data_IF_942293438064
#
_entry.id   IF_942293438064
#
_cell.length_a   1.000
_cell.length_b   1.000
_cell.length_c   1.000
_cell.angle_alpha   90.00
_cell.angle_beta   90.00
_cell.angle_gamma   90.00
#
_symmetry.space_group_name_H-M   'P 1'
#
loop_
_entity.id
_entity.type
_entity.pdbx_description
1 polymer ?
#
# COMPACT_ATOMS: atom_id res chain seq x y z
N UNK A 1 3.46 -0.25 -16.06
CA UNK A 1 4.03 0.90 -15.71
C UNK A 1 4.91 0.62 -15.51
N UNK A 2 6.59 0.52 -14.92
CA UNK A 2 6.95 -0.17 -13.94
C UNK A 2 7.12 1.07 -13.13
N UNK A 3 6.81 0.53 -11.49
CA UNK A 3 7.78 0.98 -10.29
C UNK A 3 9.37 1.22 -10.03
N UNK A 4 9.93 1.60 -11.31
CA UNK A 4 11.29 1.35 -11.18
C UNK A 4 11.57 2.70 -10.19
N UNK A 5 11.06 3.58 -10.04
CA UNK A 5 11.40 4.53 -9.15
C UNK A 5 10.83 4.46 -7.65
N UNK A 6 10.09 3.54 -7.30
CA UNK A 6 9.74 3.01 -5.93
C UNK A 6 11.18 1.86 -5.59
N UNK A 7 11.22 2.26 -4.29
CA UNK A 7 12.12 1.76 -3.78
C UNK A 7 11.90 1.41 -2.26
N UNK A 8 11.75 -0.38 -1.71
CA UNK A 8 11.38 -0.55 -0.77
C UNK A 8 12.30 -0.14 0.25
N UNK A 9 12.14 0.53 1.55
CA UNK A 9 12.59 0.66 2.54
C UNK A 9 12.86 -0.31 3.57
N UNK A 10 13.84 -0.62 4.22
CA UNK A 10 13.98 -1.63 5.55
C UNK A 10 14.32 -1.11 6.82
N UNK A 11 14.19 -2.17 7.95
CA UNK A 11 14.71 -1.28 9.34
C UNK A 11 14.51 -0.03 9.80
N UNK A 12 15.80 0.11 10.66
CA UNK A 12 15.15 1.45 11.56
C UNK A 12 14.62 2.65 10.72
N UNK A 13 15.42 2.70 9.66
CA UNK A 13 15.12 3.83 8.50
C UNK A 13 13.58 3.71 8.10
N UNK A 14 12.74 2.73 7.82
CA UNK A 14 11.72 2.54 7.71
C UNK A 14 10.73 3.02 8.28
N UNK A 15 11.02 2.54 9.60
CA UNK A 15 10.52 2.97 10.60
C UNK A 15 10.02 4.40 10.76
N UNK A 16 11.34 4.92 10.93
CA UNK A 16 10.87 6.68 10.90
C UNK A 16 10.46 7.44 9.67
N UNK A 17 10.39 6.60 8.67
CA UNK A 17 9.94 7.35 7.31
C UNK A 17 8.54 7.48 7.61
N UNK A 18 8.07 6.23 7.78
CA UNK A 18 6.69 5.73 7.46
C UNK A 18 6.16 6.53 8.97
N UNK A 19 6.52 7.19 10.02
CA UNK A 19 6.11 8.04 11.32
C UNK A 19 5.46 9.28 10.46
N UNK A 20 6.76 9.95 9.48
CA UNK A 20 6.79 11.06 8.86
C UNK A 20 5.57 11.19 7.79
N UNK A 21 5.42 9.90 7.29
CA UNK A 21 4.66 9.92 6.59
C UNK A 21 2.70 9.28 6.21
N UNK A 22 2.92 9.22 7.73
CA UNK A 22 1.55 8.97 8.78
C UNK A 22 1.14 10.46 8.53
N UNK A 23 -0.36 10.71 7.73
CA UNK A 23 -1.10 11.50 7.73
C UNK A 23 -2.20 10.66 8.88
N UNK A 24 -3.31 11.70 9.73
CA UNK A 24 -4.21 11.07 11.06
C UNK A 24 -5.28 11.02 9.39
N UNK A 25 -5.79 9.77 9.49
CA UNK A 25 -7.16 9.46 8.63
C UNK A 25 -8.02 10.00 8.21
N UNK A 26 -8.40 11.08 8.92
CA UNK A 26 -9.24 12.33 8.77
C UNK A 26 -9.11 13.50 7.72
N UNK A 27 -7.32 13.16 7.25
CA UNK A 27 -7.00 14.66 6.28
C UNK A 27 -6.81 13.86 4.94
N UNK A 28 -7.39 12.54 4.78
CA UNK A 28 -7.41 11.76 3.17
C UNK A 28 -8.49 12.34 2.85
N UNK A 29 -8.39 12.53 1.23
CA UNK A 29 -9.29 13.37 0.41
C UNK A 29 -10.47 12.03 0.20
N UNK A 30 -11.98 12.42 0.44
CA UNK A 30 -12.88 11.54 0.28
C UNK A 30 -13.12 10.75 -0.76
N UNK A 31 -12.24 11.35 -1.90
CA UNK A 31 -12.28 10.64 -3.52
C UNK A 31 -11.37 9.56 -3.15
N UNK A 32 -10.21 9.78 -2.38
CA UNK A 32 -9.29 8.57 -2.04
C UNK A 32 -9.76 7.61 -1.21
N UNK A 33 -10.70 8.12 -0.31
CA UNK A 33 -11.31 7.26 0.85
C UNK A 33 -12.19 6.29 0.02
N UNK A 34 -12.88 6.65 -1.10
CA UNK A 34 -14.07 6.03 -1.77
C UNK A 34 -13.02 4.87 -2.69
N UNK A 35 -12.09 5.31 -2.93
CA UNK A 35 -11.13 4.56 -4.28
C UNK A 35 -10.53 3.17 -3.17
N UNK A 36 -10.16 3.73 -1.80
CA UNK A 36 -9.50 2.49 -0.92
C UNK A 36 -10.68 1.50 -0.67
N UNK A 37 -11.89 1.59 -0.82
CA UNK A 37 -12.75 1.07 0.02
C UNK A 37 -13.14 0.04 -1.17
N UNK A 38 -13.12 -0.15 -2.39
CA UNK A 38 -13.14 -0.88 -3.90
C UNK A 38 -11.99 -1.49 -3.80
N UNK A 39 -10.93 -1.69 -3.14
CA UNK A 39 -9.50 -2.81 -3.62
C UNK A 39 -10.13 -3.86 -2.56
N UNK A 40 -9.66 -5.18 -3.14
CA UNK A 40 -9.58 -6.49 -2.48
C UNK A 40 -8.67 -6.17 -1.73
N UNK A 41 -8.55 -6.42 -0.19
CA UNK A 41 -7.21 -5.71 0.58
C UNK A 41 -6.54 -7.43 -0.01
N UNK A 42 -7.03 -8.82 -0.19
CA UNK A 42 -6.47 -9.85 -0.50
C UNK A 42 -5.45 -9.88 -1.44
N UNK A 43 -6.00 -9.45 -2.77
CA UNK A 43 -5.30 -9.20 -4.17
C UNK A 43 -4.58 -8.07 -3.97
N UNK A 44 -5.01 -6.68 -3.36
CA UNK A 44 -3.35 -5.91 -3.20
C UNK A 44 -2.39 -6.46 -2.17
N UNK A 45 -2.46 -7.73 -1.48
CA UNK A 45 -1.83 -8.27 -0.56
C UNK A 45 -0.69 -9.14 -1.48
N UNK A 46 -1.48 -9.66 -2.77
CA UNK A 46 -0.71 -10.52 -3.47
C UNK A 46 0.24 -9.76 -4.20
N UNK A 47 -0.17 -9.03 -4.95
CA UNK A 47 0.10 -7.60 -5.56
C UNK A 47 1.64 -7.39 -4.87
N UNK A 48 1.64 -6.61 -3.61
CA UNK A 48 2.68 -5.93 -2.56
C UNK A 48 3.86 -7.16 -2.80
N UNK A 49 3.32 -8.16 -2.19
CA UNK A 49 4.51 -9.62 -2.40
C UNK A 49 4.81 -9.87 -3.21
N UNK A 50 4.05 -9.67 -4.62
CA UNK A 50 4.61 -10.50 -6.01
C UNK A 50 5.83 -9.09 -6.20
N UNK A 51 5.46 -7.72 -6.03
CA UNK A 51 6.05 -6.86 -6.09
C UNK A 51 7.37 -6.39 -5.70
N UNK A 52 7.18 -6.52 -3.97
CA UNK A 52 7.99 -5.91 -3.17
C UNK A 52 8.81 -6.79 -2.00
N UNK A 53 8.00 -7.81 -2.35
CA UNK A 53 8.18 -9.28 -1.42
C UNK A 53 7.87 -8.93 -0.07
N UNK A 54 8.39 -9.22 1.27
CA UNK A 54 8.56 -9.22 2.61
C UNK A 54 8.02 -7.38 3.06
N UNK A 55 7.01 -7.39 3.54
CA UNK A 55 6.86 -6.08 4.27
C UNK A 55 8.09 -5.44 4.90
N UNK A 56 8.26 -3.85 4.97
CA UNK A 56 9.37 -3.28 5.65
C UNK A 56 9.10 -4.14 7.41
N UNK A 57 8.17 -4.25 7.65
CA UNK A 57 7.73 -4.76 9.42
C UNK A 57 6.79 -5.13 9.44
N UNK A 58 6.34 -5.96 10.41
CA UNK A 58 4.78 -6.14 11.44
C UNK A 58 4.83 -5.07 12.69
N UNK A 59 3.53 -4.88 12.60
CA UNK A 59 2.69 -4.09 13.59
C UNK A 59 2.03 -5.06 14.30
N UNK A 60 2.31 -5.30 15.75
CA UNK A 60 1.45 -6.49 16.55
C UNK A 60 0.48 -5.52 17.41
N UNK A 61 -0.73 -5.80 17.20
CA UNK A 61 -1.44 -5.10 18.25
C UNK A 61 -2.24 -5.88 19.26
N UNK A 62 -2.29 -5.05 20.45
CA UNK A 62 -2.92 -5.84 21.49
C UNK A 62 -3.99 -6.95 21.26
N UNK A 63 -4.83 -7.02 19.98
CA UNK A 63 -5.75 -8.27 20.05
C UNK A 63 -5.20 -9.08 19.20
N UNK A 64 -3.56 -9.22 19.55
CA UNK A 64 -2.87 -9.89 18.66
C UNK A 64 -2.92 -10.16 17.13
N UNK A 65 -4.06 -8.80 16.27
CA UNK A 65 -3.68 -8.54 14.95
C UNK A 65 -2.54 -8.34 14.78
N UNK A 66 -1.85 -8.30 13.40
CA UNK A 66 -0.93 -8.21 13.18
C UNK A 66 -1.50 -6.94 11.14
N UNK A 67 -0.57 -5.95 11.27
CA UNK A 67 -0.08 -5.26 10.66
C UNK A 67 0.53 -5.44 9.28
N UNK A 68 0.68 -5.70 8.41
CA UNK A 68 2.32 -5.79 7.57
C UNK A 68 2.42 -4.45 6.82
N UNK A 69 3.32 -3.90 6.97
CA UNK A 69 3.95 -2.11 6.62
C UNK A 69 5.13 -2.49 5.77
N UNK A 70 4.56 -2.05 4.16
CA UNK A 70 5.94 -1.74 3.56
C UNK A 70 5.56 0.00 3.22
N UNK A 71 6.89 0.35 3.31
CA UNK A 71 7.33 2.00 3.39
C UNK A 71 8.30 1.69 1.69
N UNK A 72 7.32 2.46 0.90
CA UNK A 72 8.27 2.46 -0.07
C UNK A 72 8.70 3.95 -0.66
N UNK A 73 9.61 4.27 -1.07
CA UNK A 73 10.34 5.76 -1.86
C UNK A 73 10.87 5.93 -2.98
N UNK A 74 10.32 6.71 -3.29
CA UNK A 74 10.48 7.67 -4.17
C UNK A 74 11.39 8.53 -4.48
N UNK A 75 12.49 9.30 -5.06
CA UNK A 75 13.20 10.05 -5.01
C UNK A 75 12.67 11.37 -6.47
N UNK A 76 11.83 10.54 -7.19
CA UNK A 76 11.53 11.88 -8.19
C UNK A 76 10.10 11.59 -8.48
N UNK A 77 9.46 12.26 -8.31
CA UNK A 77 9.61 13.37 -6.98
C UNK A 77 9.59 12.58 -5.57
N UNK A 78 10.14 13.12 -5.03
CA UNK A 78 10.21 12.94 -3.47
C UNK A 78 9.20 13.03 -2.95
N UNK A 79 9.37 11.06 -2.61
CA UNK A 79 7.84 11.29 -1.71
C UNK A 79 8.47 9.37 -0.94
N UNK A 80 7.45 9.49 0.15
CA UNK A 80 6.98 8.63 0.82
C UNK A 80 5.42 7.90 0.58
N UNK A 81 5.43 6.78 0.42
CA UNK A 81 4.20 6.28 0.44
C UNK A 81 4.11 4.76 1.80
N UNK A 82 3.35 4.85 2.18
CA UNK A 82 2.94 4.17 3.21
C UNK A 82 2.26 2.69 3.17
N UNK A 83 2.08 1.47 2.71
CA UNK A 83 0.97 0.54 2.83
C UNK A 83 1.06 -0.52 3.94
N UNK A 84 -0.04 -0.68 4.78
CA UNK A 84 -0.23 -1.79 6.02
C UNK A 84 -1.41 -2.33 5.28
N UNK A 85 -1.28 -3.49 5.50
CA UNK A 85 -1.94 -4.62 5.50
C UNK A 85 -2.51 -5.62 6.65
N UNK A 86 -3.82 -5.99 6.60
CA UNK A 86 -4.02 -6.39 8.13
C UNK A 86 -4.79 -7.55 7.05
N UNK A 87 -3.36 -9.16 7.61
CA UNK A 87 -4.06 -9.88 6.41
C UNK A 87 -4.96 -11.20 7.61
N UNK A 88 -4.40 -10.87 8.72
CA UNK A 88 -5.46 -11.53 9.41
C UNK A 88 -6.69 -11.36 10.28
N UNK A 89 -7.48 -10.02 9.49
CA UNK A 89 -8.55 -9.53 10.08
C UNK A 89 -9.56 -9.28 9.25
N UNK A 90 -10.47 -10.05 9.55
CA UNK A 90 -11.88 -9.46 8.67
C UNK A 90 -12.54 -8.23 9.50
N UNK A 91 -13.04 -7.36 8.34
CA UNK A 91 -12.40 -7.49 6.73
C UNK A 91 -10.92 -6.62 7.40
N UNK A 92 -10.45 -7.56 6.41
CA UNK A 92 -8.76 -7.38 5.67
C UNK A 92 -8.51 -5.74 5.28
N UNK A 93 -8.12 -4.98 5.96
CA UNK A 93 -7.65 -3.68 5.85
C UNK A 93 -6.55 -3.36 5.05
N UNK A 94 -6.98 -2.39 3.92
CA UNK A 94 -5.59 -1.91 3.31
C UNK A 94 -5.73 -0.28 3.65
N UNK A 95 -4.45 0.16 3.42
CA UNK A 95 -4.61 1.62 3.57
C UNK A 95 -3.32 2.18 3.36
N UNK A 96 -3.09 3.38 2.78
CA UNK A 96 -2.23 4.04 2.10
C UNK A 96 -2.27 5.49 2.72
N UNK A 97 -0.62 5.54 3.26
CA UNK A 97 -0.61 7.13 3.58
C UNK A 97 0.83 7.43 2.76
N UNK A 98 0.66 8.83 2.75
CA UNK A 98 1.67 9.24 2.31
C UNK A 98 1.22 11.20 2.62
N UNK A 99 2.29 11.72 3.01
CA UNK A 99 2.35 13.23 3.32
C UNK A 99 2.12 13.75 1.99
N UNK A 100 2.61 13.90 0.90
CA UNK A 100 2.55 14.67 -0.29
C UNK A 100 1.30 13.72 -1.31
N UNK A 101 -0.22 14.04 -2.06
CA UNK A 101 -0.44 14.03 -2.98
C UNK A 101 0.21 14.19 -4.74
N UNK A 102 1.23 13.38 -4.53
CA UNK A 102 2.01 13.47 -6.32
C UNK A 102 2.16 12.69 -7.28
N UNK A 103 3.01 12.64 -8.28
CA UNK A 103 2.74 11.88 -9.32
C UNK A 103 2.51 10.51 -9.10
N UNK A 104 3.81 9.97 -8.07
CA UNK A 104 4.58 9.17 -7.42
C UNK A 104 3.35 8.38 -6.84
N UNK A 105 2.70 9.13 -6.19
CA UNK A 105 1.21 8.23 -5.42
C UNK A 105 0.38 7.68 -6.50
N UNK A 106 -0.04 8.69 -7.38
CA UNK A 106 -1.30 9.00 -8.57
C UNK A 106 -0.68 7.42 -9.26
N UNK A 107 0.25 7.66 -9.31
CA UNK A 107 0.66 6.21 -10.27
C UNK A 107 0.86 4.91 -9.70
N UNK A 108 1.26 5.01 -8.56
CA UNK A 108 1.24 3.86 -7.61
C UNK A 108 -0.61 3.22 -7.33
N UNK A 109 -1.22 4.04 -6.63
CA UNK A 109 -3.04 3.98 -6.96
C UNK A 109 -3.44 3.47 -8.51
N UNK A 110 -2.88 4.11 -9.11
CA UNK A 110 -3.39 3.62 -11.00
C UNK A 110 -2.95 1.94 -11.13
N UNK A 111 -1.89 2.11 -10.69
CA UNK A 111 -1.17 0.48 -10.47
C UNK A 111 -1.82 -0.77 -9.86
N UNK A 112 -2.02 -0.43 -8.63
CA UNK A 112 -2.94 -1.38 -7.84
C UNK A 112 -4.13 -1.63 -8.73
N UNK A 113 -5.02 0.25 -9.22
CA UNK A 113 -6.50 -0.63 -9.33
C UNK A 113 -6.31 -1.08 -10.55
N UNK A 114 -5.71 -0.71 -11.65
CA UNK A 114 -5.31 -1.71 -12.91
C UNK A 114 -5.25 -3.44 -12.89
N UNK A 115 -4.65 -3.59 -11.52
CA UNK A 115 -4.08 -4.77 -11.33
C UNK A 115 -5.74 -5.74 -10.73
N UNK A 116 -6.21 -4.31 -9.90
CA UNK A 116 -7.73 -5.36 -9.33
C UNK A 116 -8.91 -5.18 -10.94
N UNK A 117 -9.00 -4.25 -11.97
CA UNK A 117 -9.33 -4.04 -12.56
C UNK A 117 -9.12 -5.27 -13.39
N UNK A 118 -8.23 -5.75 -13.88
CA UNK A 118 -7.54 -6.90 -14.72
C UNK A 118 -8.22 -8.06 -14.16
N UNK A 119 -8.15 -8.51 -13.11
CA UNK A 119 -8.43 -9.80 -12.21
C UNK A 119 -10.13 -9.93 -12.55
N UNK A 120 -10.48 -8.29 -12.23
CA UNK A 120 -12.60 -8.51 -12.61
C UNK A 120 -12.78 -8.90 -14.13
N UNK A 121 -12.21 -8.46 -14.71
CA UNK A 121 -11.82 -8.62 -16.51
C UNK A 121 -11.35 -10.07 -17.12
N UNK A 122 -11.16 -10.49 -16.05
CA UNK A 122 -10.42 -12.00 -15.92
C UNK A 122 -10.58 -12.29 -14.99
N UNK A 123 -11.51 -12.90 -14.68
CA UNK A 123 -10.98 -14.08 -13.29
C UNK A 123 -10.37 -15.43 -13.51
N UNK A 124 -10.42 -15.83 -14.71
CA UNK A 124 -10.01 -17.19 -15.19
C UNK A 124 -8.76 -17.76 -15.93
N UNK A 125 -7.97 -16.18 -16.03
CA UNK A 125 -6.65 -16.92 -16.39
C UNK A 125 -5.81 -16.95 -15.74
N UNK A 126 -5.86 -18.20 -14.31
CA UNK A 126 -4.97 -18.87 -13.99
C UNK A 126 -4.75 -20.50 -14.84
N UNK A 127 -3.49 -20.35 -15.53
CA UNK A 127 -3.41 -21.96 -16.03
C UNK A 127 -1.80 -22.07 -15.38
#
# INVERSE_FOLDING_TARGET
>A
MRPERIHLLRGASARRMAEKARVPLGTISPLLRSMYYQWDSEYCLQLMLARFGEPSYRLRFRDKSEAWTWVLWSRRPENVIVVEIWPQNLPQGFYLHCRNWNSVVVEFCLWLTRGHLHRQLYPAWEG
#
